data_IF_834344604459
#
_entry.id   IF_834344604459
#
_cell.length_a   1.000
_cell.length_b   1.000
_cell.length_c   1.000
_cell.angle_alpha   90.00
_cell.angle_beta   90.00
_cell.angle_gamma   90.00
#
_symmetry.space_group_name_H-M   'P 1'
#
loop_
_entity.id
_entity.type
_entity.pdbx_description
1 polymer ?
#
# COMPACT_ATOMS: atom_id res chain seq x y z
N UNK A 1 5.52 -42.15 -59.07
CA UNK A 1 5.66 -41.06 -59.18
C UNK A 1 4.82 -40.32 -58.35
N UNK A 2 3.59 -40.37 -59.55
CA UNK A 2 2.56 -39.84 -58.96
C UNK A 2 1.95 -40.13 -58.17
N UNK A 3 1.77 -40.97 -57.95
CA UNK A 3 0.80 -41.42 -56.62
C UNK A 3 1.69 -40.97 -55.10
N UNK A 4 2.92 -41.14 -55.42
CA UNK A 4 3.75 -40.52 -54.45
C UNK A 4 3.11 -38.88 -54.45
N UNK A 5 3.28 -38.15 -54.92
CA UNK A 5 3.07 -37.20 -54.98
C UNK A 5 1.57 -36.38 -54.50
N UNK A 6 0.40 -37.32 -54.85
CA UNK A 6 -1.02 -37.16 -54.55
C UNK A 6 -0.86 -37.22 -52.98
N UNK A 7 -0.26 -38.44 -52.14
CA UNK A 7 -0.14 -38.52 -50.79
C UNK A 7 0.04 -37.46 -50.03
N UNK A 8 1.74 -36.60 -50.52
CA UNK A 8 1.86 -36.07 -50.11
C UNK A 8 1.35 -34.53 -50.16
N UNK A 9 0.62 -34.12 -51.16
CA UNK A 9 -0.55 -32.96 -50.98
C UNK A 9 -1.71 -33.18 -50.48
N UNK A 10 -2.15 -34.31 -49.98
CA UNK A 10 -3.43 -34.88 -49.18
C UNK A 10 -2.58 -34.36 -47.75
N UNK A 11 -1.44 -35.01 -47.25
CA UNK A 11 -0.43 -34.77 -45.95
C UNK A 11 -0.24 -33.36 -45.41
N UNK A 12 0.03 -32.94 -46.85
CA UNK A 12 0.66 -31.34 -46.78
C UNK A 12 -0.98 -30.16 -46.10
N UNK A 13 -2.10 -30.48 -46.88
CA UNK A 13 -3.44 -30.15 -46.93
C UNK A 13 -3.56 -30.17 -45.45
N UNK A 14 -3.94 -31.62 -44.95
CA UNK A 14 -4.16 -31.79 -43.35
C UNK A 14 -3.37 -31.10 -42.21
N UNK A 15 -2.03 -30.93 -42.64
CA UNK A 15 -1.15 -30.02 -41.68
C UNK A 15 -1.33 -28.52 -41.57
N UNK A 16 -1.85 -28.10 -43.19
CA UNK A 16 -2.12 -26.80 -43.11
C UNK A 16 -3.48 -26.49 -42.55
N UNK A 17 -4.51 -27.20 -42.23
CA UNK A 17 -5.94 -27.50 -41.61
C UNK A 17 -5.68 -27.20 -40.40
N UNK A 18 -5.15 -27.92 -40.11
CA UNK A 18 -4.58 -28.34 -38.25
C UNK A 18 -3.58 -27.46 -38.01
N UNK A 19 -3.14 -26.68 -38.91
CA UNK A 19 -2.21 -24.97 -38.61
C UNK A 19 -3.56 -24.04 -37.97
N UNK A 20 -4.46 -23.85 -39.09
CA UNK A 20 -5.65 -23.12 -39.29
C UNK A 20 -6.32 -23.15 -38.16
N UNK A 21 -6.54 -24.18 -37.58
CA UNK A 21 -6.78 -24.34 -36.26
C UNK A 21 -6.46 -24.25 -35.08
N UNK A 22 -5.11 -24.09 -34.76
CA UNK A 22 -3.94 -23.82 -33.87
C UNK A 22 -4.01 -21.88 -34.11
N UNK A 23 -4.02 -21.77 -35.21
CA UNK A 23 -4.02 -20.42 -35.20
C UNK A 23 -5.58 -19.47 -34.62
N UNK A 24 -6.37 -20.55 -34.88
CA UNK A 24 -7.46 -19.87 -34.13
C UNK A 24 -7.74 -20.28 -32.68
N UNK A 25 -7.38 -21.17 -32.21
CA UNK A 25 -6.85 -21.46 -30.85
C UNK A 25 -6.17 -20.63 -30.04
N UNK A 26 -4.97 -19.87 -30.57
CA UNK A 26 -4.31 -18.92 -30.09
C UNK A 26 -4.92 -17.43 -29.86
N UNK A 27 -6.08 -17.27 -31.13
CA UNK A 27 -6.52 -15.99 -31.49
C UNK A 27 -7.16 -15.63 -30.19
N UNK A 28 -8.23 -17.00 -29.76
CA UNK A 28 -9.22 -17.31 -28.74
C UNK A 28 -8.04 -16.64 -27.56
N UNK A 29 -7.02 -17.55 -27.12
CA UNK A 29 -6.36 -17.20 -25.93
C UNK A 29 -5.71 -16.02 -25.83
N UNK A 30 -5.65 -15.30 -27.32
CA UNK A 30 -5.22 -13.52 -27.56
C UNK A 30 -6.19 -12.58 -26.68
N UNK A 31 -7.54 -13.15 -27.48
CA UNK A 31 -8.80 -12.47 -26.47
C UNK A 31 -9.39 -12.47 -25.08
N UNK A 32 -8.96 -13.32 -25.02
CA UNK A 32 -8.91 -13.58 -23.47
C UNK A 32 -7.87 -13.22 -22.26
N UNK A 33 -6.40 -12.81 -23.14
CA UNK A 33 -5.51 -12.23 -22.35
C UNK A 33 -5.40 -10.42 -22.07
N UNK A 34 -6.12 -10.74 -23.50
CA UNK A 34 -6.92 -8.65 -23.67
C UNK A 34 -7.57 -8.62 -21.93
N UNK A 35 -8.60 -9.20 -21.93
CA UNK A 35 -9.90 -9.30 -21.01
C UNK A 35 -9.26 -9.17 -19.48
N UNK A 36 -8.39 -10.03 -19.41
CA UNK A 36 -7.26 -10.38 -17.69
C UNK A 36 -6.60 -9.01 -17.65
N UNK A 37 -5.69 -8.38 -18.88
CA UNK A 37 -5.44 -7.67 -18.73
C UNK A 37 -5.93 -5.88 -18.61
N UNK A 38 -6.96 -5.81 -19.14
CA UNK A 38 -7.89 -4.77 -18.83
C UNK A 38 -8.15 -4.60 -17.32
N UNK A 39 -8.42 -6.11 -16.74
CA UNK A 39 -9.25 -6.11 -15.34
C UNK A 39 -7.56 -5.64 -14.12
N UNK A 40 -6.59 -6.36 -14.85
CA UNK A 40 -5.48 -6.16 -14.00
C UNK A 40 -4.85 -4.48 -13.99
N UNK A 41 -5.23 -3.96 -15.44
CA UNK A 41 -4.87 -2.19 -15.18
C UNK A 41 -5.95 -1.93 -14.12
N UNK A 42 -7.55 -2.14 -14.35
CA UNK A 42 -8.22 -1.50 -13.13
C UNK A 42 -7.67 -1.91 -12.05
N UNK A 43 -7.61 -2.33 -11.82
CA UNK A 43 -6.88 -3.16 -10.05
C UNK A 43 -5.60 -2.36 -9.75
N UNK A 44 -4.55 -2.13 -10.86
CA UNK A 44 -3.50 -1.55 -10.35
C UNK A 44 -3.82 0.10 -9.88
N UNK A 45 -4.55 0.09 -11.36
CA UNK A 45 -5.25 1.70 -10.82
C UNK A 45 -6.00 2.07 -9.11
N UNK A 46 -6.45 1.04 -9.13
CA UNK A 46 -7.46 0.69 -7.84
C UNK A 46 -6.82 1.31 -6.66
N UNK A 47 -5.50 0.05 -6.98
CA UNK A 47 -4.41 0.33 -5.65
C UNK A 47 -3.50 1.49 -5.41
N UNK A 48 -3.29 2.37 -6.69
CA UNK A 48 -2.21 3.80 -6.56
C UNK A 48 -3.73 4.21 -5.89
N UNK A 49 -4.59 4.48 -6.13
CA UNK A 49 -5.86 5.43 -5.58
C UNK A 49 -6.26 4.91 -4.24
N UNK A 50 -5.97 3.84 -4.00
CA UNK A 50 -6.20 2.93 -2.54
C UNK A 50 -4.67 3.74 -1.61
N UNK A 51 -3.57 3.52 -1.98
CA UNK A 51 -2.56 3.73 -1.55
C UNK A 51 -2.06 5.60 -1.25
N UNK A 52 -2.78 6.30 -2.13
CA UNK A 52 -2.46 7.81 -1.90
C UNK A 52 -3.97 8.08 -0.75
N UNK A 53 -5.21 7.25 -0.76
CA UNK A 53 -5.64 7.28 0.21
C UNK A 53 -5.07 6.88 2.13
N UNK A 54 -4.40 5.86 1.79
CA UNK A 54 -3.83 5.69 2.70
C UNK A 54 -3.04 6.71 3.38
N UNK A 55 -1.80 7.16 2.78
CA UNK A 55 -1.01 8.58 2.50
C UNK A 55 -1.60 9.30 3.73
N UNK A 56 -3.13 10.27 2.77
CA UNK A 56 -4.10 11.41 3.51
C UNK A 56 -3.88 10.71 4.70
N UNK A 57 -4.73 9.53 5.49
CA UNK A 57 -5.01 8.88 6.78
C UNK A 57 -3.65 9.52 7.51
N UNK A 58 -2.80 9.01 7.54
CA UNK A 58 -1.18 8.38 7.45
C UNK A 58 -0.92 10.23 7.97
N UNK A 59 -1.05 11.05 7.07
CA UNK A 59 -0.59 12.75 7.39
C UNK A 59 -1.97 12.98 8.52
N UNK A 60 -3.11 12.74 8.67
CA UNK A 60 -4.38 13.09 9.33
C UNK A 60 -3.42 12.38 11.27
N UNK A 61 -3.01 11.28 11.11
CA UNK A 61 -2.73 10.83 12.05
C UNK A 61 -1.39 11.19 12.92
N UNK A 62 -0.57 11.67 11.20
CA UNK A 62 0.69 12.50 12.26
C UNK A 62 0.54 13.60 12.70
N UNK A 63 -1.09 14.32 12.17
CA UNK A 63 -1.33 15.75 12.53
C UNK A 63 -1.89 15.91 13.89
N UNK A 64 -2.50 14.56 14.26
CA UNK A 64 -3.21 14.29 15.62
C UNK A 64 -2.28 14.18 16.60
N UNK A 65 -0.93 13.22 16.28
CA UNK A 65 -0.10 13.07 17.17
C UNK A 65 0.89 13.36 17.35
N UNK A 66 0.88 14.53 16.68
CA UNK A 66 1.75 16.27 16.98
C UNK A 66 0.82 16.52 17.85
N UNK A 67 -0.24 17.35 17.75
CA UNK A 67 -1.33 17.89 18.57
C UNK A 67 -1.42 17.24 20.47
N UNK A 68 -1.25 15.96 20.32
CA UNK A 68 -1.38 15.28 21.38
C UNK A 68 0.05 15.26 22.51
N UNK A 69 1.01 15.37 21.28
CA UNK A 69 2.33 15.64 22.09
C UNK A 69 2.24 17.44 22.65
N UNK A 70 1.63 18.03 21.90
CA UNK A 70 1.77 18.90 22.35
C UNK A 70 0.72 19.64 23.70
N UNK A 71 -0.56 18.89 23.78
CA UNK A 71 -1.02 18.48 24.84
C UNK A 71 -0.59 18.35 26.65
N UNK A 72 0.07 16.39 25.93
CA UNK A 72 1.44 16.00 26.76
C UNK A 72 2.09 16.84 27.50
N UNK A 73 2.65 17.94 26.72
CA UNK A 73 3.54 19.11 26.80
C UNK A 73 3.34 19.88 27.89
N UNK A 74 1.74 20.33 28.02
CA UNK A 74 1.18 21.40 28.58
C UNK A 74 0.65 20.84 29.92
N UNK A 75 0.22 19.19 30.04
CA UNK A 75 -0.20 18.50 31.37
C UNK A 75 1.13 18.22 32.15
N UNK A 76 2.06 17.91 31.43
CA UNK A 76 3.36 17.70 32.30
C UNK A 76 4.48 19.15 32.89
N UNK A 77 3.93 20.25 31.91
CA UNK A 77 4.06 21.51 33.07
C UNK A 77 3.37 21.79 33.94
N UNK A 78 2.07 21.74 34.02
CA UNK A 78 0.88 21.22 34.81
C UNK A 78 1.43 20.57 35.93
N UNK A 79 1.80 19.46 36.30
CA UNK A 79 2.38 18.59 36.84
C UNK A 79 3.32 19.13 37.63
N UNK A 80 4.22 19.45 37.02
CA UNK A 80 5.75 20.24 37.45
C UNK A 80 5.17 21.52 38.39
N UNK A 81 4.21 22.59 37.82
CA UNK A 81 4.09 23.43 38.69
C UNK A 81 3.04 23.03 39.59
N UNK A 82 2.28 22.43 39.77
CA UNK A 82 1.62 21.75 40.43
C UNK A 82 2.15 21.00 41.84
N UNK A 83 3.39 20.16 41.59
CA UNK A 83 4.25 20.20 42.95
C UNK A 83 4.96 20.74 43.38
N UNK A 84 5.94 21.62 42.46
CA UNK A 84 6.23 22.98 43.36
C UNK A 84 5.12 23.72 43.85
N UNK A 85 3.88 24.08 43.53
CA UNK A 85 2.84 24.69 44.26
C UNK A 85 2.86 23.76 45.95
N UNK A 86 2.55 22.23 45.50
CA UNK A 86 1.97 21.21 46.50
C UNK A 86 3.74 21.59 47.58
N UNK A 87 5.11 21.28 47.40
CA UNK A 87 5.71 21.80 48.48
C UNK A 87 6.14 23.02 48.83
N UNK A 88 5.36 24.19 48.42
CA UNK A 88 5.60 25.39 49.18
C UNK A 88 4.37 25.33 50.15
N UNK A 89 3.03 25.02 50.01
CA UNK A 89 2.19 24.34 50.87
C UNK A 89 2.27 23.77 51.94
N UNK A 90 3.50 23.02 51.65
CA UNK A 90 3.98 21.90 52.83
C UNK A 90 4.67 22.75 53.74
N UNK A 91 5.29 23.50 53.20
CA UNK A 91 6.65 24.70 53.83
C UNK A 91 5.90 25.14 54.48
N UNK A 92 4.96 26.13 54.15
CA UNK A 92 3.86 27.25 55.10
C UNK A 92 2.84 26.42 55.89
N UNK A 93 2.63 24.93 55.52
CA UNK A 93 1.81 24.02 56.65
C UNK A 93 2.66 23.94 57.91
N UNK A 94 4.47 23.41 57.98
CA UNK A 94 4.92 23.26 58.80
C UNK A 94 5.24 24.19 59.68
N UNK A 95 5.29 25.75 58.47
CA UNK A 95 5.78 26.50 59.17
C UNK A 95 4.60 27.15 60.84
N UNK A 96 3.53 26.61 60.00
CA UNK A 96 2.10 27.28 61.25
C UNK A 96 1.74 26.32 62.18
N UNK A 97 3.04 25.05 62.50
CA UNK A 97 2.20 24.13 63.43
C UNK A 97 1.70 23.22 63.40
N UNK A 98 1.03 23.30 64.74
CA UNK A 98 0.24 22.55 65.22
C UNK A 98 -1.78 22.56 64.40
N UNK A 99 -1.74 24.17 64.00
CA UNK A 99 -2.83 24.52 63.29
C UNK A 99 -2.42 24.20 61.93
N UNK A 100 -0.98 23.55 61.52
CA UNK A 100 -0.45 23.50 59.79
C UNK A 100 -0.80 22.31 59.88
N UNK A 101 -1.44 20.92 60.84
CA UNK A 101 -0.97 19.49 60.49
C UNK A 101 -2.27 19.17 59.32
N UNK A 102 -3.13 19.64 59.70
CA UNK A 102 -3.72 19.18 58.36
C UNK A 102 -3.80 19.57 56.98
N UNK A 103 -3.41 20.78 56.78
CA UNK A 103 -2.85 21.20 55.51
C UNK A 103 -1.46 20.64 54.60
N UNK A 104 -0.56 20.18 55.73
CA UNK A 104 0.40 19.28 55.50
C UNK A 104 0.35 18.10 54.57
N UNK A 105 -1.07 17.48 55.37
CA UNK A 105 -0.84 16.08 54.54
C UNK A 105 -1.77 15.92 53.71
N UNK A 106 -3.06 17.33 53.05
CA UNK A 106 -3.20 17.50 51.72
C UNK A 106 -2.19 18.03 50.90
N UNK A 107 -1.32 18.89 51.35
CA UNK A 107 -0.06 19.49 50.73
C UNK A 107 0.97 18.12 50.14
N UNK A 108 1.16 17.44 50.77
CA UNK A 108 1.67 16.05 50.35
C UNK A 108 0.94 15.00 49.69
N UNK A 109 -0.36 14.84 49.93
CA UNK A 109 -1.18 13.94 48.41
C UNK A 109 -1.11 15.09 47.75
N UNK A 110 -0.99 16.14 47.50
CA UNK A 110 -0.92 16.98 46.55
C UNK A 110 0.04 16.93 45.52
N UNK A 111 1.36 16.69 45.93
CA UNK A 111 2.65 16.72 45.56
C UNK A 111 3.07 15.43 44.76
N UNK A 112 2.14 14.18 45.52
CA UNK A 112 2.21 12.53 45.77
C UNK A 112 1.58 13.01 43.77
N UNK A 113 0.35 13.31 44.42
CA UNK A 113 -0.44 13.67 42.57
C UNK A 113 0.71 14.01 41.31
N UNK A 114 0.69 15.16 41.46
CA UNK A 114 1.69 15.92 40.98
C UNK A 114 2.29 15.23 40.24
N UNK A 115 3.66 14.13 41.29
CA UNK A 115 4.89 13.63 40.87
C UNK A 115 4.47 12.52 39.58
N UNK A 116 3.04 11.61 40.16
CA UNK A 116 3.17 10.62 39.65
C UNK A 116 2.18 11.22 38.34
N UNK A 117 1.58 11.74 38.27
CA UNK A 117 1.04 12.88 36.67
C UNK A 117 2.17 13.27 35.73
N UNK A 118 3.38 13.70 36.43
CA UNK A 118 4.32 14.04 35.58
C UNK A 118 4.81 12.46 35.14
N UNK A 119 5.39 11.55 36.15
CA UNK A 119 5.58 10.34 35.72
C UNK A 119 4.70 9.61 34.29
N UNK A 120 3.36 9.61 34.62
CA UNK A 120 2.26 9.65 33.71
C UNK A 120 3.10 9.81 32.06
N UNK A 121 2.51 11.70 32.64
CA UNK A 121 2.87 12.27 30.93
C UNK A 121 4.41 12.16 30.61
N UNK A 122 5.24 11.60 31.03
CA UNK A 122 6.75 11.57 30.31
C UNK A 122 6.14 9.92 29.77
N UNK A 123 5.89 8.62 30.39
CA UNK A 123 5.22 7.59 29.59
C UNK A 123 4.68 8.04 28.38
N UNK A 124 3.50 8.70 28.42
CA UNK A 124 2.76 9.45 27.42
C UNK A 124 4.01 10.10 26.10
N UNK A 125 4.61 10.69 26.65
CA UNK A 125 5.60 11.17 25.65
C UNK A 125 5.92 10.46 24.82
N UNK A 126 6.65 9.40 25.34
CA UNK A 126 7.56 7.84 25.05
C UNK A 126 6.81 7.60 24.39
N UNK A 127 5.60 7.37 24.35
CA UNK A 127 4.50 6.46 23.37
C UNK A 127 4.32 7.21 22.34
N UNK A 128 4.15 8.31 22.69
CA UNK A 128 3.79 9.61 21.37
C UNK A 128 5.17 9.38 20.79
N UNK A 129 6.11 9.71 21.01
CA UNK A 129 7.37 8.90 19.72
C UNK A 129 7.26 8.03 19.21
N UNK A 130 7.00 7.26 19.84
CA UNK A 130 7.13 5.54 19.37
C UNK A 130 6.11 5.51 17.83
N UNK A 131 4.95 6.20 18.07
CA UNK A 131 3.96 6.53 17.58
C UNK A 131 4.54 7.06 15.91
N UNK A 132 5.39 7.92 16.27
CA UNK A 132 5.40 9.19 15.36
C UNK A 132 6.68 8.55 14.24
N UNK A 133 7.77 7.55 15.13
CA UNK A 133 8.42 6.54 14.30
C UNK A 133 7.48 5.75 13.38
N UNK A 134 6.50 4.60 13.86
CA UNK A 134 5.98 4.10 13.40
C UNK A 134 5.30 4.76 12.29
N UNK A 135 4.49 6.12 12.19
CA UNK A 135 4.01 6.99 11.16
C UNK A 135 5.17 6.69 9.95
N UNK A 136 6.27 7.31 10.77
CA UNK A 136 7.08 7.13 9.22
C UNK A 136 7.69 6.12 8.67
N UNK A 137 7.64 5.35 9.22
CA UNK A 137 7.84 3.67 8.69
C UNK A 137 6.75 3.67 7.41
N UNK A 138 5.42 4.09 7.86
CA UNK A 138 4.35 2.94 7.05
C UNK A 138 4.44 4.97 5.75
N UNK A 139 4.92 5.93 6.08
CA UNK A 139 5.00 6.72 5.35
C UNK A 139 5.74 5.94 3.91
N UNK A 140 7.35 5.78 4.07
CA UNK A 140 8.14 4.86 3.56
C UNK A 140 7.72 3.51 2.58
N UNK A 141 6.66 3.02 3.32
CA UNK A 141 6.62 1.44 3.07
C UNK A 141 5.45 2.11 1.92
N UNK A 142 4.42 2.76 2.30
CA UNK A 142 3.44 3.37 1.36
C UNK A 142 3.99 4.44 0.03
N UNK A 143 5.39 4.67 -0.21
CA UNK A 143 6.18 5.33 -1.20
C UNK A 143 6.61 3.95 -1.71
N UNK A 144 6.96 2.84 -1.20
CA UNK A 144 7.48 2.16 -1.81
C UNK A 144 6.60 1.40 -2.64
N UNK A 145 5.41 1.10 -2.25
CA UNK A 145 4.29 0.51 -2.57
C UNK A 145 3.23 0.77 -4.34
N UNK A 146 3.59 2.31 -3.50
CA UNK A 146 3.37 2.98 -4.81
C UNK A 146 4.21 3.45 -5.88
N UNK A 147 5.63 3.15 -5.82
CA UNK A 147 6.72 2.99 -6.92
C UNK A 147 6.27 1.44 -7.60
N UNK A 148 6.05 0.57 -7.00
CA UNK A 148 6.07 -1.11 -6.90
C UNK A 148 4.54 -1.14 -8.13
N UNK A 149 3.70 -0.50 -7.33
CA UNK A 149 2.15 -0.19 -7.79
C UNK A 149 1.96 0.39 -9.77
N UNK A 150 2.70 1.43 -9.28
CA UNK A 150 3.26 2.18 -10.82
C UNK A 150 4.13 1.49 -11.79
N UNK A 151 5.17 0.68 -11.59
CA UNK A 151 5.69 -0.29 -12.17
C UNK A 151 4.66 -1.49 -12.61
N UNK A 152 3.79 -1.82 -11.83
CA UNK A 152 3.16 -2.83 -12.39
C UNK A 152 2.22 -2.52 -13.76
N UNK A 153 1.78 -1.27 -13.38
CA UNK A 153 0.73 -0.38 -14.22
C UNK A 153 1.76 -0.31 -15.81
N UNK A 154 2.74 0.51 -15.71
CA UNK A 154 4.16 0.40 -16.94
C UNK A 154 4.26 -0.76 -17.53
N UNK A 155 4.15 -2.08 -16.42
CA UNK A 155 4.38 -3.91 -17.33
C UNK A 155 3.08 -4.06 -17.89
N UNK A 156 2.04 -3.79 -17.61
CA UNK A 156 0.82 -4.04 -17.78
C UNK A 156 0.94 -3.50 -19.67
N UNK A 157 0.74 -2.48 -19.66
CA UNK A 157 0.89 -1.05 -20.76
C UNK A 157 1.54 -1.89 -21.88
N UNK A 158 2.51 -2.27 -21.37
CA UNK A 158 4.35 -2.80 -22.32
C UNK A 158 3.90 -4.54 -22.33
N UNK A 159 2.83 -5.32 -21.95
CA UNK A 159 2.28 -6.29 -22.38
C UNK A 159 1.41 -6.66 -23.00
N UNK A 160 0.49 -5.10 -23.08
CA UNK A 160 -0.66 -4.82 -24.17
C UNK A 160 -0.48 -4.71 -25.57
N UNK A 161 0.89 -4.14 -25.17
CA UNK A 161 1.45 -4.01 -26.70
C UNK A 161 2.44 -4.99 -27.58
N UNK A 162 2.50 -6.19 -26.76
CA UNK A 162 3.19 -7.30 -27.17
C UNK A 162 1.75 -8.42 -27.45
N UNK A 163 0.73 -8.21 -26.66
CA UNK A 163 -0.55 -8.78 -27.18
C UNK A 163 -0.97 -8.13 -28.87
N UNK A 164 -0.79 -6.70 -29.03
CA UNK A 164 -1.26 -6.23 -29.80
C UNK A 164 -0.31 -7.06 -31.16
N UNK A 165 1.31 -7.02 -31.10
CA UNK A 165 2.04 -7.40 -32.06
C UNK A 165 1.54 -8.94 -32.11
N UNK A 166 1.23 -9.96 -31.14
CA UNK A 166 1.30 -11.54 -31.56
C UNK A 166 -0.26 -11.31 -32.48
N UNK A 167 -1.32 -10.63 -31.91
CA UNK A 167 -2.86 -10.80 -32.80
C UNK A 167 -2.40 -10.27 -34.34
N UNK A 168 -1.83 -9.39 -34.01
CA UNK A 168 -1.19 -8.43 -36.06
C UNK A 168 -0.53 -10.05 -36.55
N UNK A 169 0.38 -10.75 -35.97
CA UNK A 169 1.47 -11.99 -36.54
C UNK A 169 0.02 -12.81 -36.83
N UNK A 170 -0.53 -13.35 -36.11
CA UNK A 170 -1.75 -14.56 -36.33
C UNK A 170 -2.08 -13.93 -37.02
N UNK A 171 -2.79 -12.94 -37.53
CA UNK A 171 -3.61 -12.26 -38.69
C UNK A 171 -2.89 -12.97 -39.85
N UNK A 172 -1.58 -12.39 -39.83
CA UNK A 172 -0.53 -12.55 -41.19
C UNK A 172 0.10 -14.31 -41.84
N UNK A 173 -0.33 -14.99 -40.55
CA UNK A 173 -0.29 -16.22 -40.19
C UNK A 173 -1.46 -17.16 -40.70
N UNK A 174 -2.56 -16.89 -40.70
CA UNK A 174 -4.04 -16.75 -40.91
C UNK A 174 -3.71 -17.08 -42.56
N UNK A 175 -3.79 -15.41 -42.89
CA UNK A 175 -3.66 -15.12 -44.25
C UNK A 175 -2.74 -15.99 -45.17
N UNK A 176 -1.52 -16.17 -44.79
CA UNK A 176 -0.60 -17.16 -45.16
C UNK A 176 -0.84 -18.76 -45.57
N UNK A 177 -1.82 -19.30 -44.18
CA UNK A 177 -1.80 -20.55 -43.88
C UNK A 177 -2.95 -20.82 -45.45
N UNK A 178 -4.09 -20.09 -45.63
CA UNK A 178 -5.03 -20.12 -46.58
C UNK A 178 -4.41 -19.84 -47.60
N UNK A 179 -3.70 -19.33 -48.21
CA UNK A 179 -2.92 -19.39 -49.36
C UNK A 179 -1.96 -20.30 -49.63
N UNK A 180 -1.31 -20.79 -48.74
CA UNK A 180 -0.83 -22.32 -48.87
C UNK A 180 -1.89 -23.15 -49.48
N UNK A 181 -2.93 -23.30 -48.76
CA UNK A 181 -4.31 -23.95 -48.60
C UNK A 181 -4.68 -24.05 -50.18
N UNK A 182 -5.05 -22.93 -50.65
CA UNK A 182 -5.14 -22.90 -52.20
C UNK A 182 -4.32 -23.49 -53.00
N UNK A 183 -3.07 -23.11 -52.92
CA UNK A 183 -2.38 -23.43 -53.67
C UNK A 183 -1.53 -24.81 -54.01
N UNK A 184 -1.72 -25.87 -52.73
CA UNK A 184 -2.52 -27.09 -53.00
C UNK A 184 -3.21 -27.78 -53.48
N UNK A 185 -4.72 -27.05 -53.47
CA UNK A 185 -5.72 -27.36 -54.17
C UNK A 185 -6.01 -27.37 -55.82
N UNK A 186 -4.72 -26.29 -56.21
CA UNK A 186 -4.74 -26.49 -57.74
C UNK A 186 -3.84 -27.33 -58.31
#
# INVERSE_FOLDING_TARGET
MIQNQASSVVEASAAVEEMIGNIGSVDKSVVKMVEEFTVLEIDAKNGIEQNSSVNNLIQKIAEQSTAMMDANTIIQNIAEQTNLLAMNAAIEAAHAGEAGRGFSVVADEIRKLAETSAEQSNKIGEELTNIQEGISQVVDASTESEKSLQAVANRINLTGELITQIRGAMEEQQAGSQQILEALQE
#
